data_IF_485246151317
#
_entry.id   IF_485246151317
#
_cell.length_a   1.000
_cell.length_b   1.000
_cell.length_c   1.000
_cell.angle_alpha   90.00
_cell.angle_beta   90.00
_cell.angle_gamma   90.00
#
_symmetry.space_group_name_H-M   'P 1'
#
loop_
_entity.id
_entity.type
_entity.pdbx_description
1 polymer ?
#
# COMPACT_ATOMS: atom_id res chain seq x y z
N UNK A 1 -6.00 3.92 -11.90
CA UNK A 1 -4.92 4.36 -11.18
C UNK A 1 -4.29 3.26 -10.35
N UNK A 2 -3.42 3.09 -10.37
CA UNK A 2 -2.28 2.06 -9.61
C UNK A 2 -1.39 2.63 -9.07
N UNK A 3 -1.29 2.48 -8.06
CA UNK A 3 0.19 3.26 -7.07
C UNK A 3 1.32 2.50 -7.47
N UNK A 4 2.66 2.94 -8.29
CA UNK A 4 3.50 1.91 -8.54
C UNK A 4 4.43 1.41 -7.68
N UNK A 5 5.30 0.29 -7.94
CA UNK A 5 5.75 0.08 -6.96
C UNK A 5 5.55 -1.18 -5.14
N UNK A 6 3.94 -0.99 -5.21
CA UNK A 6 3.53 -1.15 -4.25
C UNK A 6 1.95 -2.34 -4.53
N UNK A 7 1.99 -2.82 -3.59
CA UNK A 7 0.46 -3.88 -3.43
C UNK A 7 -0.21 -4.24 -2.43
N UNK A 8 -1.16 -3.74 -2.03
CA UNK A 8 -2.35 -3.59 -1.07
C UNK A 8 -2.96 -4.81 -0.85
N UNK A 9 -3.01 -5.11 0.34
CA UNK A 9 -4.65 -6.10 0.21
C UNK A 9 -5.54 -6.02 -0.67
N UNK A 10 -6.18 -6.72 -1.28
CA UNK A 10 -8.26 -6.50 -1.68
C UNK A 10 -8.87 -6.07 -0.83
N UNK A 11 -9.69 -4.91 -1.15
CA UNK A 11 -10.54 -4.46 0.02
C UNK A 11 -11.15 -5.61 0.69
N UNK A 12 -11.55 -6.61 0.60
CA UNK A 12 -12.25 -7.45 0.99
C UNK A 12 -11.59 -8.69 1.71
N UNK A 13 -9.75 -8.35 1.49
CA UNK A 13 -8.85 -9.43 1.88
C UNK A 13 -8.89 -9.37 3.49
N UNK A 14 -9.07 -10.63 4.37
CA UNK A 14 -8.72 -10.85 5.71
C UNK A 14 -7.06 -10.96 5.77
N UNK A 15 -6.70 -10.35 7.33
CA UNK A 15 -5.43 -11.17 7.91
C UNK A 15 -5.72 -11.59 8.71
N UNK A 16 -4.62 -12.14 9.68
CA UNK A 16 -4.62 -12.76 10.85
C UNK A 16 -3.99 -11.86 12.10
N UNK A 17 -4.40 -11.42 13.26
CA UNK A 17 -3.40 -11.43 14.29
C UNK A 17 -2.69 -12.33 14.85
N UNK A 18 -1.42 -12.64 15.67
CA UNK A 18 -0.66 -13.53 15.90
C UNK A 18 -1.50 -14.53 16.81
N UNK A 19 -2.89 -14.01 17.52
CA UNK A 19 -3.52 -14.87 17.91
C UNK A 19 -4.51 -15.77 17.29
N UNK A 20 -4.27 -15.64 15.57
CA UNK A 20 -4.89 -15.80 14.62
C UNK A 20 -6.74 -15.68 14.41
N UNK A 21 -6.29 -14.61 15.48
CA UNK A 21 -8.11 -13.92 14.65
C UNK A 21 -8.22 -13.45 13.46
N UNK A 22 -9.10 -13.27 12.70
CA UNK A 22 -9.42 -12.46 11.54
C UNK A 22 -9.72 -10.64 11.81
N UNK A 23 -9.19 -10.29 10.86
CA UNK A 23 -9.55 -8.77 10.55
C UNK A 23 -8.96 -7.93 9.47
N UNK A 24 -9.70 -7.23 9.30
CA UNK A 24 -10.39 -6.96 7.61
C UNK A 24 -9.24 -5.85 7.56
N UNK A 25 -7.99 -6.72 7.03
CA UNK A 25 -6.76 -5.34 6.38
C UNK A 25 -6.89 -4.89 5.47
N UNK A 26 -7.79 -5.40 3.88
CA UNK A 26 -8.06 -4.85 3.24
C UNK A 26 -8.63 -3.17 3.15
N UNK A 27 -9.98 -3.49 3.76
CA UNK A 27 -11.03 -2.54 4.76
C UNK A 27 -9.84 -1.46 5.46
N UNK A 28 -8.73 -1.72 6.68
CA UNK A 28 -8.07 -0.76 6.74
C UNK A 28 -7.09 -0.21 6.26
N UNK A 29 -6.85 -1.40 5.33
CA UNK A 29 -5.37 -0.19 3.94
C UNK A 29 -5.97 0.83 3.33
N UNK A 30 -7.60 0.23 2.96
CA UNK A 30 -7.88 1.20 2.83
C UNK A 30 -8.30 2.78 2.93
N UNK A 31 -9.15 2.31 4.42
CA UNK A 31 -8.89 3.75 5.04
C UNK A 31 -7.86 4.65 5.89
N UNK A 32 -6.35 3.86 5.67
CA UNK A 32 -5.55 4.87 5.71
C UNK A 32 -5.20 5.23 4.83
N UNK A 33 -4.93 4.38 3.35
CA UNK A 33 -4.93 5.43 2.46
C UNK A 33 -5.41 6.94 1.85
N UNK A 34 -7.33 6.48 2.96
CA UNK A 34 -8.59 7.29 2.35
C UNK A 34 -7.88 9.14 3.48
N UNK A 35 -7.46 8.16 4.76
CA UNK A 35 -7.08 9.20 5.88
C UNK A 35 -5.72 9.96 5.02
N UNK A 36 -4.57 9.53 4.53
CA UNK A 36 -3.63 10.38 3.57
C UNK A 36 -4.28 11.17 2.73
N UNK A 37 -5.23 11.25 1.90
CA UNK A 37 -5.29 11.41 0.90
C UNK A 37 -6.21 12.66 1.46
N UNK A 38 -7.11 12.61 2.75
CA UNK A 38 -8.06 13.44 3.04
C UNK A 38 -6.79 15.11 3.65
N UNK A 39 -5.83 15.02 3.73
CA UNK A 39 -4.54 15.37 4.67
C UNK A 39 -4.59 16.73 3.31
N UNK A 40 -5.07 16.54 1.94
CA UNK A 40 -4.69 17.78 1.28
C UNK A 40 -4.74 17.57 -0.04
N UNK A 41 -3.95 18.16 -1.30
CA UNK A 41 -4.20 17.76 -3.09
C UNK A 41 -3.35 17.15 -2.92
N UNK A 42 -3.78 15.59 -3.55
CA UNK A 42 -3.59 14.75 -4.06
C UNK A 42 -2.90 15.01 -6.21
N UNK A 43 -1.57 14.51 -6.26
CA UNK A 43 -1.00 14.56 -6.88
C UNK A 43 -0.69 13.71 -7.86
N UNK A 44 -0.66 13.17 -9.16
CA UNK A 44 0.13 12.01 -9.19
C UNK A 44 0.80 11.90 -10.60
N UNK A 45 1.92 11.37 -10.89
CA UNK A 45 2.60 11.32 -11.99
C UNK A 45 2.70 9.84 -12.20
N UNK A 46 2.41 9.40 -13.81
CA UNK A 46 2.67 8.42 -14.21
C UNK A 46 3.75 8.06 -14.87
N UNK A 47 4.41 6.65 -14.06
CA UNK A 47 5.50 6.25 -14.52
C UNK A 47 5.79 5.44 -15.52
N UNK A 48 4.40 4.49 -15.55
CA UNK A 48 4.69 3.28 -16.35
C UNK A 48 3.18 2.72 -16.87
N UNK A 49 3.11 2.32 -17.52
CA UNK A 49 1.62 1.07 -18.03
C UNK A 49 1.60 -0.27 -17.44
N UNK A 50 0.77 -0.58 -16.98
CA UNK A 50 0.65 -1.86 -16.59
C UNK A 50 0.24 -3.11 -18.34
N UNK A 51 0.27 -3.78 -18.18
CA UNK A 51 -0.28 -5.25 -19.29
C UNK A 51 -1.57 -5.21 -19.20
N UNK A 52 -2.91 -3.92 -18.73
CA UNK A 52 -3.92 -4.11 -19.08
C UNK A 52 -4.24 -2.02 -19.64
N UNK A 53 -3.08 -2.07 -19.75
CA UNK A 53 -3.34 -0.40 -20.04
C UNK A 53 -3.47 0.57 -18.92
N UNK A 54 -3.38 0.08 -17.89
CA UNK A 54 -3.55 0.88 -16.52
C UNK A 54 -2.42 1.95 -16.08
N UNK A 55 -2.25 3.41 -15.63
CA UNK A 55 -1.46 4.04 -14.92
C UNK A 55 -0.96 3.41 -13.95
N UNK A 56 0.48 3.04 -13.95
CA UNK A 56 1.32 2.86 -13.04
C UNK A 56 1.82 4.44 -12.15
N UNK A 57 1.21 5.09 -11.40
CA UNK A 57 1.65 6.34 -10.81
C UNK A 57 2.29 6.12 -9.80
N UNK A 58 2.92 7.44 -9.35
CA UNK A 58 3.70 7.92 -8.06
C UNK A 58 2.54 9.08 -7.61
N UNK A 59 2.07 8.90 -6.41
CA UNK A 59 0.89 9.97 -6.11
C UNK A 59 1.73 10.79 -4.96
N UNK A 60 1.11 11.85 -4.70
CA UNK A 60 1.52 12.74 -3.68
C UNK A 60 0.73 13.37 -2.64
N UNK A 61 0.46 13.41 -1.69
CA UNK A 61 -0.37 14.78 -0.97
C UNK A 61 0.51 15.68 -0.24
N UNK A 62 0.09 17.09 -0.95
CA UNK A 62 0.62 17.94 -0.76
C UNK A 62 -1.08 19.23 0.57
N UNK A 63 -0.13 18.87 1.83
CA UNK A 63 -0.82 19.71 3.03
C UNK A 63 -1.02 21.22 3.12
N UNK A 64 -1.84 21.47 3.79
CA UNK A 64 -2.31 23.09 3.84
C UNK A 64 -0.65 23.82 3.87
N UNK A 65 0.26 23.48 4.71
CA UNK A 65 1.93 24.26 5.23
C UNK A 65 2.68 24.05 3.79
N UNK A 66 1.91 23.16 2.97
CA UNK A 66 2.79 22.78 1.94
C UNK A 66 3.99 21.89 1.67
N UNK A 67 3.42 21.16 2.74
CA UNK A 67 4.18 19.24 3.04
C UNK A 67 3.64 18.44 2.25
N UNK A 68 4.81 18.12 1.46
CA UNK A 68 4.83 16.70 0.60
C UNK A 68 4.69 15.39 1.20
N UNK A 69 3.88 14.21 0.82
CA UNK A 69 4.04 13.32 1.35
C UNK A 69 3.80 12.09 -0.17
N UNK A 70 4.68 11.27 -0.26
CA UNK A 70 4.30 9.92 -1.08
C UNK A 70 3.79 8.99 -1.02
N UNK A 71 2.56 8.94 -1.27
CA UNK A 71 1.42 8.20 -1.09
C UNK A 71 2.12 6.29 -1.01
N UNK A 72 2.73 6.05 -1.96
CA UNK A 72 3.16 4.91 -2.34
C UNK A 72 4.22 4.41 -1.23
N UNK A 73 5.01 5.12 -1.08
CA UNK A 73 5.84 5.01 -0.01
C UNK A 73 5.20 5.22 1.64
N UNK A 74 4.35 6.12 1.93
CA UNK A 74 3.68 6.18 2.99
C UNK A 74 2.64 4.09 3.44
N UNK A 75 2.12 4.05 2.32
CA UNK A 75 1.34 3.17 2.54
C UNK A 75 2.08 1.34 2.75
N UNK A 76 3.48 2.01 2.52
CA UNK A 76 4.44 0.31 2.50
C UNK A 76 5.39 0.67 4.09
N UNK A 77 5.43 2.05 4.70
CA UNK A 77 5.89 2.23 5.59
C UNK A 77 4.93 2.27 6.98
N UNK A 78 4.14 2.48 6.47
CA UNK A 78 2.84 2.12 7.78
C UNK A 78 2.16 0.71 7.83
N UNK A 79 2.95 -0.64 6.55
CA UNK A 79 2.66 -1.63 6.63
C UNK A 79 1.10 -1.91 6.09
N UNK A 80 0.35 -1.35 5.36
CA UNK A 80 -0.63 -1.64 4.67
C UNK A 80 -0.48 -1.64 2.85
N UNK A 81 1.21 -2.30 2.49
CA UNK A 81 1.10 -2.27 1.43
C UNK A 81 2.47 -2.96 1.26
N UNK A 82 2.86 -4.25 0.28
CA UNK A 82 4.02 -4.65 0.52
C UNK A 82 4.83 -4.31 -0.64
N UNK A 83 5.83 -4.34 -1.13
CA UNK A 83 6.70 -4.01 -2.54
C UNK A 83 6.48 -4.62 -3.35
N UNK A 84 6.10 -3.95 -4.86
CA UNK A 84 5.55 -4.99 -5.40
C UNK A 84 7.14 -4.14 -6.61
N UNK A 85 7.99 -5.23 -7.32
CA UNK A 85 8.98 -4.91 -7.41
C UNK A 85 8.84 -3.96 -9.11
N UNK A 86 9.54 -3.20 -8.89
CA UNK A 86 9.65 -1.38 -10.23
C UNK A 86 10.57 -1.50 -10.25
N UNK A 87 10.99 -0.93 -12.03
CA UNK A 87 12.31 -0.10 -12.08
C UNK A 87 12.65 1.23 -12.02
N UNK A 88 11.06 1.69 -11.07
CA UNK A 88 11.00 3.05 -11.16
C UNK A 88 10.92 3.77 -9.77
N UNK A 89 10.98 2.77 -8.65
CA UNK A 89 11.10 2.76 -7.66
C UNK A 89 11.79 2.04 -6.61
N UNK A 90 11.86 2.01 -5.43
CA UNK A 90 12.08 1.27 -4.84
C UNK A 90 11.78 1.75 -3.23
N UNK A 91 11.15 0.71 -2.35
CA UNK A 91 10.32 0.94 -1.54
C UNK A 91 10.76 0.20 -0.14
N UNK A 92 12.25 -1.00 -0.52
CA UNK A 92 12.11 -1.91 0.39
C UNK A 92 13.20 -1.62 1.59
N UNK A 93 13.22 -0.01 1.87
CA UNK A 93 13.74 0.42 3.29
C UNK A 93 12.07 0.26 4.37
N UNK A 94 11.60 1.26 3.39
CA UNK A 94 10.15 1.13 3.91
C UNK A 94 9.68 0.43 4.73
N UNK A 95 9.75 -0.72 3.53
CA UNK A 95 9.00 -2.64 3.88
C UNK A 95 9.76 -2.95 5.12
N UNK A 96 11.51 -2.91 5.31
CA UNK A 96 12.20 -3.64 6.17
C UNK A 96 11.90 -2.93 7.28
N UNK A 97 11.07 -1.99 7.58
CA UNK A 97 10.80 -0.72 8.34
C UNK A 97 9.50 -1.19 9.17
N UNK A 98 8.42 -1.41 8.11
CA UNK A 98 7.01 -1.67 8.85
C UNK A 98 7.36 -3.19 9.21
N UNK A 99 7.93 -3.98 8.59
CA UNK A 99 8.11 -5.81 9.08
C UNK A 99 8.70 -5.67 10.30
N UNK A 100 9.72 -4.56 10.49
CA UNK A 100 11.03 -4.66 12.01
C UNK A 100 9.54 -4.43 13.02
N UNK A 101 8.82 -3.26 12.55
CA UNK A 101 8.44 -2.65 13.66
C UNK A 101 6.65 -3.10 13.98
N UNK A 102 6.51 -4.58 13.02
CA UNK A 102 4.97 -5.17 13.33
C UNK A 102 4.13 -3.94 12.86
N UNK A 103 4.10 -3.46 12.06
CA UNK A 103 3.11 -1.90 11.47
C UNK A 103 2.32 -2.90 10.63
N UNK A 104 1.00 -2.32 10.63
CA UNK A 104 -0.22 -2.86 10.01
C UNK A 104 -0.17 -4.42 9.54
N UNK A 105 -0.05 -4.84 8.24
CA UNK A 105 0.01 -6.35 8.02
C UNK A 105 0.99 -7.16 8.78
N UNK A 106 1.96 -6.64 8.71
CA UNK A 106 2.78 -7.02 9.52
C UNK A 106 2.78 -7.57 10.93
N UNK A 107 2.13 -7.21 11.45
CA UNK A 107 1.56 -7.26 13.01
C UNK A 107 1.07 -9.08 13.46
N UNK A 108 0.66 -9.47 12.62
CA UNK A 108 0.36 -11.06 12.62
C UNK A 108 0.43 -11.80 10.91
N UNK A 109 -0.48 -12.54 10.52
CA UNK A 109 -0.37 -13.44 9.56
C UNK A 109 -0.65 -12.79 8.22
N UNK A 110 -0.61 -12.66 6.90
CA UNK A 110 -1.37 -12.36 5.85
C UNK A 110 -0.55 -13.29 4.44
N UNK A 111 -1.95 -13.12 3.65
CA UNK A 111 -1.48 -13.77 2.37
C UNK A 111 -0.91 -12.62 1.73
N UNK A 112 0.53 -12.54 0.79
CA UNK A 112 0.24 -11.79 -0.60
C UNK A 112 -0.38 -11.30 -1.09
N UNK A 113 -0.98 -10.04 -1.47
CA UNK A 113 -1.65 -9.58 -2.18
C UNK A 113 -2.27 -10.16 -3.64
N UNK A 114 -0.81 -10.57 -4.56
CA UNK A 114 -0.64 -11.00 -5.66
C UNK A 114 -1.53 -12.46 -5.51
N UNK A 115 -0.75 -13.22 -4.78
CA UNK A 115 -1.06 -14.59 -4.25
C UNK A 115 -2.58 -15.12 -3.96
N UNK A 116 -3.58 -14.07 -2.80
CA UNK A 116 -4.33 -13.28 -2.73
C UNK A 116 -5.35 -13.70 -4.19
N UNK A 117 -5.41 -12.69 -4.75
CA UNK A 117 -5.78 -12.43 -5.90
C UNK A 117 -6.19 -13.46 -6.84
N UNK A 118 -4.62 -14.51 -7.10
CA UNK A 118 -5.07 -15.96 -7.98
C UNK A 118 -5.40 -16.63 -7.38
N UNK A 119 -5.86 -17.17 -6.09
CA UNK A 119 -6.32 -18.01 -5.28
C UNK A 119 -8.34 -17.52 -5.18
N UNK A 120 -8.60 -16.60 -5.21
CA UNK A 120 -10.10 -15.99 -5.11
C UNK A 120 -10.22 -15.59 -6.42
N UNK A 121 -10.07 -15.86 -7.39
CA UNK A 121 -10.38 -15.33 -8.80
C UNK A 121 -12.02 -15.71 -8.96
#
# INVERSE_FOLDING_TARGET
IRLEGIDAPEYYQDCRYPNNKKYACGLEARQYLQSLVDQGKVTCIERDLDRYNRSLCTCYVTNKIGEKTNLNEAMVRAGWAVVYKNKHSDYSAAEAEAEREKRGIWQGKFMKPQLYRILNK
#
